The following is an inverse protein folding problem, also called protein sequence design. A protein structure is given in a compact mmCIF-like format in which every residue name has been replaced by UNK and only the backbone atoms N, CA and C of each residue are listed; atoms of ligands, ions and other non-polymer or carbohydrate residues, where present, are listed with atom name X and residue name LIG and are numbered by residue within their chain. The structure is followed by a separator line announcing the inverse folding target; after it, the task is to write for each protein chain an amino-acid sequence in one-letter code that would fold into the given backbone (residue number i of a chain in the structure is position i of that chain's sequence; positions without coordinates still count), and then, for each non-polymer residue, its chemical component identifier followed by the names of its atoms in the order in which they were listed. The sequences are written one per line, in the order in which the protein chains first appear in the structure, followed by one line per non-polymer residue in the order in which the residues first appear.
data_IF_825330480306
#
_entry.id   IF_825330480306
#
_cell.length_a   1.000
_cell.length_b   1.000
_cell.length_c   1.000
_cell.angle_alpha   90.00
_cell.angle_beta   90.00
_cell.angle_gamma   90.00
#
_symmetry.space_group_name_H-M   'P 1'
#
loop_
_entity.id
_entity.type
_entity.pdbx_description
1 polymer ?
#
# COMPACT_ATOMS: atom_id res chain seq x y z
N UNK A 1 27.72 -39.52 47.42
CA UNK A 1 26.90 -38.11 48.14
C UNK A 1 27.25 -37.14 46.70
N UNK A 2 26.51 -37.11 46.05
CA UNK A 2 25.36 -35.97 45.78
C UNK A 2 26.40 -34.35 45.11
N UNK A 3 26.41 -34.15 43.95
CA UNK A 3 25.04 -33.93 43.71
C UNK A 3 25.50 -33.58 42.15
N UNK A 4 24.35 -34.06 41.09
CA UNK A 4 23.50 -33.14 39.77
C UNK A 4 22.68 -32.12 40.31
N UNK A 5 23.70 -31.15 39.73
CA UNK A 5 22.74 -30.23 39.27
C UNK A 5 22.94 -29.65 37.95
N UNK A 6 21.61 -29.82 36.96
CA UNK A 6 21.57 -29.35 36.26
C UNK A 6 20.52 -27.51 36.55
N UNK A 7 21.86 -26.91 35.69
CA UNK A 7 20.68 -25.43 36.06
C UNK A 7 19.90 -25.51 34.97
N UNK A 8 18.70 -25.93 35.09
CA UNK A 8 17.74 -25.48 33.86
C UNK A 8 17.33 -24.27 34.15
N UNK A 9 17.69 -23.39 33.41
CA UNK A 9 17.06 -22.01 32.90
C UNK A 9 15.61 -21.68 32.56
N UNK A 10 14.96 -21.43 33.73
CA UNK A 10 13.80 -21.96 33.93
C UNK A 10 13.04 -19.94 33.38
N UNK A 11 13.27 -19.35 32.52
CA UNK A 11 12.65 -17.82 32.05
C UNK A 11 11.51 -17.72 31.54
N UNK A 12 10.24 -19.06 31.20
CA UNK A 12 9.04 -18.78 31.08
C UNK A 12 8.33 -18.53 31.47
N UNK A 13 8.25 -17.55 33.09
CA UNK A 13 7.24 -17.41 32.86
C UNK A 13 7.22 -15.87 33.89
N UNK A 14 7.47 -14.79 32.90
CA UNK A 14 7.47 -13.75 33.03
C UNK A 14 6.31 -12.94 31.80
N UNK A 15 5.67 -13.24 30.76
CA UNK A 15 4.44 -12.75 30.24
C UNK A 15 3.61 -12.68 30.70
N UNK A 16 3.41 -11.83 31.49
CA UNK A 16 2.65 -10.85 32.24
C UNK A 16 0.93 -10.85 31.38
N UNK A 17 0.77 -11.59 30.77
CA UNK A 17 -0.88 -11.85 30.70
C UNK A 17 -1.48 -12.68 31.70
N UNK A 18 -2.34 -11.91 32.78
CA UNK A 18 -2.99 -12.64 33.77
C UNK A 18 -4.18 -12.80 32.70
N UNK A 19 -4.71 -14.36 33.04
CA UNK A 19 -6.03 -15.15 31.94
C UNK A 19 -7.16 -14.01 32.21
N UNK A 20 -7.53 -12.73 32.76
CA UNK A 20 -8.38 -12.26 33.21
C UNK A 20 -8.67 -11.00 32.48
N UNK A 21 -7.86 -10.58 31.53
CA UNK A 21 -7.13 -9.76 29.78
C UNK A 21 -8.21 -10.36 28.59
N UNK A 22 -8.74 -11.43 28.64
CA UNK A 22 -9.52 -11.51 27.23
C UNK A 22 -10.82 -11.25 27.73
N UNK A 23 -11.37 -10.37 29.15
CA UNK A 23 -12.76 -10.10 29.19
C UNK A 23 -12.96 -8.22 29.43
N UNK A 24 -12.02 -8.33 28.69
CA UNK A 24 -12.08 -6.47 28.17
C UNK A 24 -13.17 -5.87 27.59
N UNK A 25 -13.96 -5.02 28.49
CA UNK A 25 -15.03 -4.59 27.71
C UNK A 25 -15.02 -4.41 25.94
N UNK A 26 -15.78 -4.52 25.14
CA UNK A 26 -15.73 -4.21 23.83
C UNK A 26 -15.76 -2.41 23.51
N UNK A 27 -14.50 -1.74 23.24
CA UNK A 27 -14.68 -0.32 22.59
C UNK A 27 -15.84 -0.25 21.52
N UNK A 28 -16.78 0.68 21.57
CA UNK A 28 -17.56 1.23 20.38
C UNK A 28 -16.61 2.04 19.44
N UNK A 29 -16.75 1.40 18.19
CA UNK A 29 -16.15 2.19 16.79
C UNK A 29 -16.94 3.50 17.01
N UNK A 30 -15.88 4.58 16.92
CA UNK A 30 -16.75 5.76 16.42
C UNK A 30 -16.97 5.96 14.95
N UNK A 31 -18.17 6.67 14.78
CA UNK A 31 -18.91 7.12 13.58
C UNK A 31 -17.89 7.78 13.14
N UNK A 32 -17.18 7.64 11.91
CA UNK A 32 -16.43 8.27 11.22
C UNK A 32 -17.20 9.80 10.18
N UNK A 33 -17.26 11.39 10.52
CA UNK A 33 -17.71 11.77 9.54
C UNK A 33 -16.75 12.34 8.05
N UNK A 34 -17.42 12.29 6.76
CA UNK A 34 -16.68 12.59 5.85
C UNK A 34 -15.68 13.32 5.16
N UNK A 35 -14.64 12.79 5.32
CA UNK A 35 -13.55 13.35 5.30
C UNK A 35 -13.03 14.28 3.77
N UNK A 36 -12.38 15.36 3.43
CA UNK A 36 -11.71 15.89 2.36
C UNK A 36 -11.40 15.15 1.25
N UNK A 37 -11.32 15.41 0.11
CA UNK A 37 -12.19 15.29 -1.47
C UNK A 37 -10.36 14.40 -1.89
N UNK A 38 -9.05 15.12 -1.44
CA UNK A 38 -8.27 14.77 -2.58
C UNK A 38 -8.02 13.03 -3.57
N UNK A 39 -8.00 12.38 -2.69
CA UNK A 39 -7.86 10.95 -3.64
C UNK A 39 -9.44 10.72 -4.18
N UNK A 40 -10.44 10.91 -3.31
CA UNK A 40 -12.09 11.13 -4.46
C UNK A 40 -11.66 11.62 -5.82
N UNK A 41 -10.97 13.40 -5.71
CA UNK A 41 -11.13 13.95 -6.51
C UNK A 41 -9.90 13.92 -7.98
N UNK A 42 -8.77 13.30 -6.88
CA UNK A 42 -7.74 12.55 -8.32
C UNK A 42 -8.62 11.36 -9.42
N UNK A 43 -9.49 10.34 -8.92
CA UNK A 43 -10.03 9.82 -9.10
C UNK A 43 -10.98 10.21 -10.34
N UNK A 44 -12.12 11.03 -9.48
CA UNK A 44 -13.22 11.60 -10.23
C UNK A 44 -12.33 12.33 -12.39
N UNK A 45 -11.57 13.05 -11.49
CA UNK A 45 -10.65 13.93 -13.14
C UNK A 45 -10.35 12.71 -13.77
N UNK A 46 -9.06 12.02 -12.78
CA UNK A 46 -8.73 10.76 -13.74
C UNK A 46 -10.06 9.83 -15.09
N UNK A 47 -10.81 9.75 -14.13
CA UNK A 47 -12.19 8.92 -14.90
C UNK A 47 -13.27 9.95 -16.17
N UNK A 48 -12.54 11.57 -15.43
CA UNK A 48 -13.05 12.24 -16.83
C UNK A 48 -12.59 12.27 -17.61
N UNK A 49 -10.97 12.60 -17.39
CA UNK A 49 -9.96 12.58 -18.14
C UNK A 49 -9.88 11.05 -19.36
N UNK A 50 -9.92 10.10 -19.24
CA UNK A 50 -10.00 8.35 -19.36
C UNK A 50 -11.53 8.66 -20.75
N UNK A 51 -12.25 9.59 -19.99
CA UNK A 51 -13.77 9.34 -21.03
C UNK A 51 -13.46 10.33 -21.70
N UNK A 52 -12.75 11.68 -21.98
CA UNK A 52 -12.44 12.39 -22.90
C UNK A 52 -11.41 12.59 -24.03
N UNK A 53 -10.52 11.37 -23.36
CA UNK A 53 -9.49 11.08 -24.12
C UNK A 53 -9.14 10.83 -25.32
N UNK A 54 -8.33 11.42 -26.27
CA UNK A 54 -8.36 11.09 -27.67
C UNK A 54 -8.10 9.46 -28.28
N UNK A 55 -8.72 9.56 -29.14
CA UNK A 55 -8.34 7.88 -29.55
C UNK A 55 -7.38 7.20 -29.38
N UNK A 56 -6.49 7.81 -30.47
CA UNK A 56 -5.03 7.98 -30.59
C UNK A 56 -3.72 8.08 -29.71
N UNK A 57 -4.39 9.15 -28.39
CA UNK A 57 -3.89 8.80 -26.96
C UNK A 57 -4.26 7.30 -26.56
N UNK A 58 -5.31 7.30 -26.18
CA UNK A 58 -5.95 5.97 -25.39
C UNK A 58 -5.26 4.73 -26.29
N UNK A 59 -5.34 4.54 -27.53
CA UNK A 59 -4.64 3.83 -28.37
C UNK A 59 -3.36 3.03 -27.86
N UNK A 60 -2.50 4.89 -28.00
CA UNK A 60 -1.14 4.81 -27.22
C UNK A 60 -0.93 4.32 -26.57
N UNK A 61 -1.31 4.68 -25.15
CA UNK A 61 -1.61 4.54 -23.70
C UNK A 61 -1.88 2.69 -23.86
N UNK A 62 -2.66 2.35 -24.39
CA UNK A 62 -3.14 0.43 -24.81
C UNK A 62 -1.71 -0.48 -25.25
N UNK A 63 -0.65 0.47 -26.17
CA UNK A 63 -0.16 -0.67 -26.50
C UNK A 63 1.41 -0.20 -25.49
N UNK A 64 1.68 0.86 -24.86
CA UNK A 64 2.49 1.13 -23.94
C UNK A 64 2.15 -0.02 -22.99
N UNK A 65 0.90 -0.27 -22.20
CA UNK A 65 0.55 -1.21 -21.49
C UNK A 65 1.11 -2.71 -21.60
N UNK A 66 0.59 -2.78 -23.05
CA UNK A 66 0.86 -4.24 -23.62
C UNK A 66 2.30 -4.74 -24.01
N UNK A 67 2.75 -3.94 -24.21
CA UNK A 67 4.78 -3.64 -24.43
C UNK A 67 5.45 -4.41 -22.90
N UNK A 68 4.70 -4.05 -21.76
CA UNK A 68 5.06 -4.05 -20.35
C UNK A 68 4.52 -5.52 -19.58
N UNK A 69 3.29 -6.07 -20.13
CA UNK A 69 3.32 -7.19 -20.08
C UNK A 69 4.14 -8.38 -19.62
N UNK A 70 4.82 -8.22 -20.43
CA UNK A 70 6.08 -9.59 -20.91
C UNK A 70 6.91 -9.67 -19.45
N UNK A 71 7.19 -8.46 -18.80
CA UNK A 71 7.99 -7.97 -17.75
C UNK A 71 7.14 -8.42 -16.58
N UNK A 72 5.83 -7.63 -16.49
CA UNK A 72 4.84 -7.85 -15.24
C UNK A 72 3.41 -7.87 -15.74
N UNK A 73 3.11 -9.04 -15.26
CA UNK A 73 1.61 -9.64 -15.72
C UNK A 73 0.67 -8.46 -15.39
N UNK A 74 0.92 -7.37 -14.04
CA UNK A 74 -0.17 -6.86 -13.82
C UNK A 74 -0.31 -5.52 -14.66
N UNK A 75 0.22 -5.51 -15.78
CA UNK A 75 -0.11 -4.13 -16.90
C UNK A 75 -0.94 -4.46 -18.15
N UNK A 76 -1.76 -6.03 -17.62
CA UNK A 76 -2.30 -6.83 -18.57
C UNK A 76 -3.81 -6.29 -17.42
N UNK A 77 -3.83 -6.44 -16.19
CA UNK A 77 -5.05 -5.71 -15.19
C UNK A 77 -5.35 -4.38 -15.64
N UNK A 78 -4.34 -3.65 -15.92
CA UNK A 78 -4.47 -2.14 -15.81
C UNK A 78 -4.60 -2.08 -17.17
N UNK A 79 -4.28 -2.78 -18.31
CA UNK A 79 -4.91 -2.26 -20.20
C UNK A 79 -6.59 -2.81 -19.93
N UNK A 80 -6.65 -4.08 -19.34
CA UNK A 80 -8.11 -4.67 -19.51
C UNK A 80 -9.01 -3.55 -18.80
N UNK A 81 -8.66 -2.76 -17.42
CA UNK A 81 -9.34 -1.68 -16.96
C UNK A 81 -9.75 -0.53 -17.39
N UNK A 82 -8.71 -0.44 -18.47
CA UNK A 82 -8.65 1.03 -19.24
C UNK A 82 -9.67 0.95 -20.70
N UNK A 83 -9.52 -0.72 -20.54
CA UNK A 83 -10.29 -0.78 -22.39
C UNK A 83 -11.70 -1.75 -22.06
N UNK A 84 -12.53 -1.73 -20.82
CA UNK A 84 -13.61 -1.72 -20.46
C UNK A 84 -14.75 -0.66 -21.04
N UNK A 85 -15.70 -1.22 -21.00
CA UNK A 85 -17.19 -0.30 -21.73
C UNK A 85 -17.18 0.95 -20.44
N UNK A 86 -17.58 2.07 -21.25
CA UNK A 86 -17.37 3.13 -20.55
C UNK A 86 -18.71 2.99 -19.21
N UNK A 87 -19.60 2.54 -18.93
CA UNK A 87 -20.64 1.95 -17.84
C UNK A 87 -20.17 0.89 -17.12
N UNK A 88 -18.97 0.64 -17.05
CA UNK A 88 -18.34 -0.19 -15.85
C UNK A 88 -17.46 0.51 -15.11
N UNK A 89 -17.23 0.01 -14.00
CA UNK A 89 -16.62 1.34 -12.89
C UNK A 89 -14.83 0.48 -13.31
N UNK A 90 -14.13 1.41 -13.73
CA UNK A 90 -13.04 1.20 -13.92
C UNK A 90 -12.06 1.01 -12.20
N UNK A 91 -11.05 0.32 -11.73
CA UNK A 91 -10.27 -0.32 -10.77
C UNK A 91 -9.65 1.14 -10.36
N UNK A 92 -9.53 1.34 -9.65
CA UNK A 92 -8.88 2.67 -9.03
C UNK A 92 -7.08 3.37 -9.01
N UNK A 93 -6.90 1.93 -9.00
CA UNK A 93 -5.42 1.73 -9.26
C UNK A 93 -5.48 2.12 -11.07
N UNK A 94 -5.71 1.25 -11.80
CA UNK A 94 -5.86 2.04 -13.17
C UNK A 94 -6.73 3.55 -13.32
N UNK A 95 -7.21 3.92 -12.79
CA UNK A 95 -7.20 5.62 -12.65
C UNK A 95 -6.03 6.36 -12.25
N UNK A 96 -5.61 6.16 -11.08
CA UNK A 96 -4.49 6.52 -10.36
C UNK A 96 -3.30 6.11 -11.60
N UNK A 97 -3.00 5.53 -12.58
CA UNK A 97 -2.09 5.43 -13.51
C UNK A 97 -2.88 6.39 -14.72
N UNK A 98 -3.71 6.49 -14.72
CA UNK A 98 -4.69 7.60 -15.89
C UNK A 98 -4.18 8.60 -15.59
N UNK A 99 -4.71 8.79 -14.00
CA UNK A 99 -3.87 10.60 -13.33
C UNK A 99 -2.28 11.16 -13.93
N UNK A 100 -1.56 9.51 -13.43
CA UNK A 100 0.04 10.16 -13.75
C UNK A 100 0.34 10.14 -15.09
N UNK A 101 -0.72 9.68 -16.60
CA UNK A 101 -0.32 9.54 -17.78
C UNK A 101 -0.64 11.07 -18.11
N UNK A 102 -1.87 11.52 -17.44
CA UNK A 102 -2.29 13.15 -17.53
C UNK A 102 -1.19 13.68 -17.24
N UNK A 103 -0.48 13.61 -15.87
CA UNK A 103 0.19 14.06 -15.57
C UNK A 103 1.71 14.66 -16.38
N UNK A 104 1.71 13.31 -17.36
CA UNK A 104 2.72 12.91 -17.86
C UNK A 104 2.90 14.05 -18.84
N UNK A 105 0.85 14.16 -19.86
CA UNK A 105 0.96 14.74 -21.08
C UNK A 105 0.79 16.31 -20.71
N UNK A 106 1.01 16.43 -19.18
CA UNK A 106 1.13 18.77 -18.90
C UNK A 106 2.69 18.85 -18.82
N UNK A 107 3.35 17.82 -18.81
CA UNK A 107 4.79 18.54 -18.69
C UNK A 107 5.78 18.23 -19.76
N UNK A 108 5.78 16.30 -20.57
CA UNK A 108 6.23 16.32 -21.49
C UNK A 108 5.52 16.86 -22.27
N UNK A 109 6.27 17.24 -23.69
CA UNK A 109 5.92 17.33 -24.95
C UNK A 109 6.73 16.43 -25.87
N UNK A 110 7.27 15.19 -25.98
CA UNK A 110 7.60 14.41 -26.29
C UNK A 110 6.61 13.39 -26.58
N UNK A 111 6.18 12.92 -27.92
CA UNK A 111 5.50 11.13 -27.66
C UNK A 111 6.02 10.29 -27.35
N UNK A 112 7.55 9.97 -27.46
CA UNK A 112 8.17 9.29 -27.30
C UNK A 112 8.78 8.99 -25.80
N UNK A 113 7.87 9.49 -24.82
CA UNK A 113 8.49 9.76 -23.47
C UNK A 113 8.41 7.90 -22.58
N UNK A 114 8.88 7.68 -22.56
CA UNK A 114 8.72 6.29 -21.49
C UNK A 114 8.06 6.19 -19.90
N UNK A 115 7.10 5.19 -19.99
CA UNK A 115 6.25 5.54 -19.05
C UNK A 115 6.93 5.44 -17.85
N UNK A 116 7.79 4.16 -17.56
CA UNK A 116 8.81 3.98 -16.55
C UNK A 116 9.64 5.12 -16.26
N UNK A 117 9.71 5.63 -16.61
CA UNK A 117 10.82 6.81 -16.29
C UNK A 117 10.12 8.06 -15.84
N UNK A 118 8.72 8.23 -16.03
CA UNK A 118 7.93 9.13 -14.59
C UNK A 118 8.36 8.99 -13.16
N UNK A 119 8.80 7.65 -13.10
CA UNK A 119 9.35 7.82 -11.49
C UNK A 119 10.03 8.90 -11.19
N UNK A 120 11.72 8.61 -11.71
CA UNK A 120 12.83 9.91 -12.00
C UNK A 120 12.60 11.38 -11.92
N UNK A 121 11.25 11.64 -12.36
CA UNK A 121 10.82 12.86 -12.26
C UNK A 121 10.68 13.47 -11.62
N UNK A 122 10.75 14.71 -11.50
CA UNK A 122 10.48 15.76 -10.40
C UNK A 122 8.52 16.25 -9.92
N UNK A 123 8.50 15.99 -11.09
CA UNK A 123 6.93 16.52 -10.80
C UNK A 123 6.15 15.14 -10.46
N UNK A 124 6.68 14.29 -10.69
CA UNK A 124 6.40 12.77 -10.08
C UNK A 124 6.52 13.08 -8.40
N UNK A 125 7.45 12.61 -8.53
CA UNK A 125 8.20 12.92 -7.14
C UNK A 125 7.20 13.86 -5.99
N UNK A 126 7.32 15.54 -6.06
CA UNK A 126 6.70 16.27 -5.77
C UNK A 126 5.15 15.43 -5.76
N UNK A 127 4.46 15.16 -6.38
CA UNK A 127 3.08 14.93 -6.23
C UNK A 127 2.86 13.98 -5.28
N UNK A 128 3.37 12.91 -5.09
CA UNK A 128 3.84 11.68 -4.13
C UNK A 128 3.98 12.34 -2.60
N UNK A 129 5.32 13.41 -2.84
CA UNK A 129 5.59 13.92 -1.63
C UNK A 129 4.78 14.95 -0.73
N UNK A 130 3.68 15.37 -1.78
CA UNK A 130 3.00 16.33 -1.26
C UNK A 130 1.75 15.89 -0.76
N UNK A 131 1.22 14.57 -1.09
CA UNK A 131 0.27 13.87 -0.76
C UNK A 131 0.93 13.10 0.37
N UNK A 132 1.75 13.31 0.66
CA UNK A 132 2.23 12.60 2.09
C UNK A 132 2.40 13.16 3.14
N UNK A 133 2.94 14.04 2.66
CA UNK A 133 3.12 15.80 3.30
C UNK A 133 1.62 16.15 3.97
N UNK A 134 0.52 15.38 3.43
CA UNK A 134 -1.13 15.77 3.82
C UNK A 134 -1.40 14.81 5.00
N UNK A 135 -0.86 13.51 5.32
CA UNK A 135 -1.16 12.69 6.15
C UNK A 135 -0.41 12.49 7.77
N UNK A 136 -1.37 12.74 8.42
CA UNK A 136 -1.62 12.31 9.92
C UNK A 136 -1.34 11.25 10.57
N UNK A 137 0.34 10.65 10.43
CA UNK A 137 1.01 9.68 10.62
C UNK A 137 2.05 9.63 11.78
N UNK A 138 1.89 10.42 13.12
CA UNK A 138 2.65 10.17 13.99
C UNK A 138 3.68 10.78 13.97
N UNK A 139 5.15 10.37 14.97
CA UNK A 139 5.80 10.73 15.18
C UNK A 139 7.25 10.01 14.32
N UNK A 140 6.70 9.09 13.27
CA UNK A 140 7.55 8.58 12.52
C UNK A 140 7.99 8.98 10.76
N UNK A 141 6.70 10.37 10.65
CA UNK A 141 6.69 10.90 9.15
C UNK A 141 7.79 11.27 8.67
N UNK A 142 8.61 12.14 9.21
CA UNK A 142 9.92 12.20 8.61
C UNK A 142 10.56 11.39 8.60
N UNK A 143 10.93 10.36 9.66
CA UNK A 143 11.68 9.07 8.65
C UNK A 143 11.00 8.52 7.53
N UNK A 144 9.92 8.03 7.53
CA UNK A 144 8.90 7.76 6.84
C UNK A 144 9.43 8.27 5.37
N UNK A 145 9.34 9.84 4.92
CA UNK A 145 9.05 10.45 4.22
C UNK A 145 11.13 10.49 3.68
N UNK A 146 12.04 10.12 4.49
CA UNK A 146 13.31 10.05 4.30
C UNK A 146 13.71 8.52 3.14
N UNK A 147 12.37 7.71 3.71
CA UNK A 147 12.67 6.42 3.20
C UNK A 147 11.94 6.34 1.67
N UNK A 148 10.81 6.91 1.92
CA UNK A 148 10.70 6.92 0.52
C UNK A 148 11.30 7.71 -0.73
N UNK A 149 11.76 8.85 -0.22
CA UNK A 149 12.83 9.49 -1.24
C UNK A 149 14.36 8.62 -1.24
N UNK A 150 14.64 7.38 -0.49
CA UNK A 150 15.45 7.07 -0.75
C UNK A 150 15.58 5.95 -1.62
N UNK A 151 13.91 5.30 -1.68
CA UNK A 151 13.11 4.49 -2.83
C UNK A 151 13.69 4.99 -4.34
N UNK A 152 12.99 6.56 -4.33
CA UNK A 152 13.65 7.15 -5.76
C UNK A 152 14.89 6.65 -6.30
N UNK A 153 15.95 7.17 -4.92
CA UNK A 153 17.20 6.68 -5.74
C UNK A 153 17.16 5.70 -6.35
N UNK A 154 16.81 4.78 -4.87
CA UNK A 154 17.19 3.24 -5.69
C UNK A 154 16.72 2.60 -7.17
N UNK A 155 15.48 3.25 -7.63
CA UNK A 155 14.77 3.62 -8.48
C UNK A 155 15.52 3.52 -9.51
N UNK A 156 16.14 5.48 -9.29
CA UNK A 156 17.23 5.78 -10.26
C UNK A 156 18.64 5.03 -10.76
N UNK A 157 19.28 4.46 -9.78
CA UNK A 157 20.06 4.00 -9.86
C UNK A 157 20.03 2.28 -10.25
N UNK A 158 18.89 2.01 -10.74
CA UNK A 158 18.34 1.05 -11.29
C UNK A 158 18.26 -0.36 -10.24
N UNK A 159 18.62 -0.23 -9.02
CA UNK A 159 18.79 -1.06 -7.66
C UNK A 159 17.37 -1.38 -7.39
N UNK A 160 16.52 -2.37 -8.00
CA UNK A 160 15.08 -2.77 -8.01
C UNK A 160 14.65 -4.13 -6.90
N UNK A 161 16.19 -4.70 -6.66
CA UNK A 161 16.31 -5.55 -5.67
C UNK A 161 16.11 -4.76 -4.16
N UNK A 162 16.70 -3.80 -4.23
CA UNK A 162 16.42 -2.65 -3.03
C UNK A 162 15.06 -2.33 -2.90
N UNK A 163 14.72 -1.24 -3.98
CA UNK A 163 13.38 -0.48 -3.79
C UNK A 163 12.19 -1.09 -3.94
N UNK A 164 12.01 -2.48 -4.80
CA UNK A 164 10.82 -3.56 -4.25
C UNK A 164 10.40 -3.71 -2.89
N UNK A 165 11.36 -4.23 -2.11
CA UNK A 165 11.32 -4.31 -0.54
C UNK A 165 11.04 -3.31 0.25
N UNK A 166 11.54 -1.94 -0.05
CA UNK A 166 11.38 -1.07 1.00
C UNK A 166 9.97 -0.47 0.35
N UNK A 167 9.32 -0.16 -1.05
CA UNK A 167 7.92 -0.14 -1.09
C UNK A 167 7.05 -0.98 -0.29
N UNK A 168 7.20 -2.41 -0.36
CA UNK A 168 6.41 -3.19 0.30
C UNK A 168 6.21 -2.57 1.60
N UNK A 169 7.20 -2.49 2.39
CA UNK A 169 7.77 -2.11 3.92
C UNK A 169 6.66 -0.62 4.52
N UNK A 170 6.87 0.29 3.00
CA UNK A 170 5.81 1.62 3.07
C UNK A 170 4.45 1.31 3.22
N UNK A 171 4.25 0.26 1.85
CA UNK A 171 2.43 0.36 1.46
C UNK A 171 2.14 -0.30 3.20
N UNK A 172 2.51 -1.12 4.04
CA UNK A 172 2.29 -1.62 4.88
C UNK A 172 2.15 -1.12 6.53
N UNK A 173 3.62 -0.23 6.36
CA UNK A 173 4.17 0.32 7.15
C UNK A 173 3.16 1.80 7.42
N UNK A 174 2.47 2.47 7.02
CA UNK A 174 1.86 4.08 6.11
C UNK A 174 0.57 3.36 6.88
N UNK A 175 0.36 2.34 6.53
CA UNK A 175 -1.86 1.47 7.00
C UNK A 175 -1.40 1.48 8.40
N UNK A 176 0.02 0.91 9.24
CA UNK A 176 0.12 0.42 10.33
C UNK A 176 -0.22 1.71 11.33
N UNK A 177 0.50 3.10 10.99
CA UNK A 177 0.56 4.37 11.49
C UNK A 177 -0.96 5.20 11.02
N UNK A 178 -1.39 4.87 9.95
CA UNK A 178 -2.89 5.71 10.11
C UNK A 178 -3.53 4.92 11.19
N UNK A 179 -3.60 3.17 11.25
CA UNK A 179 -4.46 3.07 12.25
C UNK A 179 -4.24 3.12 13.72
N UNK A 180 -3.19 3.50 14.26
CA UNK A 180 -2.42 3.87 14.98
C UNK A 180 -3.07 4.90 15.66
N UNK A 181 -2.85 5.90 14.66
CA UNK A 181 -3.16 7.50 15.16
C UNK A 181 -4.75 7.47 15.03
N UNK A 182 -5.32 6.45 14.48
CA UNK A 182 -6.82 6.35 14.55
C UNK A 182 -7.50 5.84 15.55
N UNK A 183 -6.56 4.93 16.62
CA UNK A 183 -6.76 4.57 17.67
C UNK A 183 -7.65 3.06 17.59
N UNK A 184 -6.95 2.48 16.06
CA UNK A 184 -7.62 1.41 15.93
C UNK A 184 -6.22 0.59 16.23
N UNK A 185 -5.30 0.44 16.55
CA UNK A 185 -4.19 -0.35 16.58
C UNK A 185 -4.04 0.41 18.07
N UNK A 186 -3.15 -0.34 18.82
CA UNK A 186 -2.35 0.65 20.09
C UNK A 186 -0.59 -0.42 20.04
N UNK A 187 0.61 0.13 20.26
CA UNK A 187 1.78 -0.63 20.23
C UNK A 187 2.12 -0.82 21.48
N UNK A 188 1.91 -1.98 21.99
CA UNK A 188 2.50 -2.78 23.41
C UNK A 188 4.32 -3.49 23.04
N UNK A 189 4.86 -2.89 23.53
CA UNK A 189 6.31 -3.77 22.87
C UNK A 189 6.70 -3.25 21.09
N UNK A 190 6.91 -4.74 21.26
CA UNK A 190 7.15 -5.01 19.38
C UNK A 190 5.44 -5.42 19.04
N UNK A 191 4.59 -5.77 19.96
CA UNK A 191 3.44 -5.98 19.27
C UNK A 191 2.09 -5.09 19.09
N UNK A 192 1.45 -5.32 18.05
CA UNK A 192 0.25 -4.49 17.63
C UNK A 192 -0.91 -5.27 18.33
N UNK A 193 -1.49 -4.18 18.57
CA UNK A 193 -2.92 -4.65 19.44
C UNK A 193 -4.28 -4.57 18.67
N UNK A 194 -5.01 -4.92 18.42
CA UNK A 194 -6.73 -4.35 18.03
C UNK A 194 -7.57 -3.89 18.94
N UNK A 195 -7.56 -2.71 18.99
CA UNK A 195 -8.34 -1.77 20.24
C UNK A 195 -9.73 -2.73 20.35
N UNK A 196 -10.14 -2.90 19.28
CA UNK A 196 -11.72 -2.75 19.08
C UNK A 196 -12.23 -4.52 18.78
N UNK A 197 -11.14 -5.62 18.79
CA UNK A 197 -11.54 -6.68 18.87
C UNK A 197 -12.22 -7.28 17.93
N UNK A 198 -11.91 -6.35 15.99
CA UNK A 198 -12.28 -7.04 15.16
C UNK A 198 -11.93 -7.69 14.44
N UNK A 199 -10.76 -8.24 14.51
CA UNK A 199 -10.46 -9.40 13.97
C UNK A 199 -10.65 -10.81 15.13
N UNK A 200 -11.52 -11.71 14.71
CA UNK A 200 -12.05 -12.49 15.63
C UNK A 200 -11.04 -13.63 15.76
N UNK A 201 -10.64 -14.32 17.13
CA UNK A 201 -9.71 -15.30 17.19
C UNK A 201 -8.89 -15.25 17.52
N UNK A 202 -7.75 -14.21 17.77
CA UNK A 202 -6.50 -13.82 17.94
C UNK A 202 -6.47 -13.68 19.61
N UNK A 203 -5.54 -14.31 19.93
CA UNK A 203 -5.37 -14.45 21.27
C UNK A 203 -4.49 -13.18 21.59
N UNK A 204 -4.82 -12.61 22.54
CA UNK A 204 -4.72 -11.09 23.54
C UNK A 204 -4.91 -10.23 22.07
N UNK A 205 -5.58 -10.40 20.87
CA UNK A 205 -5.86 -9.10 20.18
C UNK A 205 -4.62 -9.13 19.06
N UNK A 206 -4.01 -10.46 19.04
CA UNK A 206 -2.53 -9.57 18.95
C UNK A 206 -2.21 -9.27 17.08
N UNK A 207 -1.61 -8.49 16.39
CA UNK A 207 -1.76 -8.15 15.20
C UNK A 207 -0.37 -8.58 14.49
N UNK A 208 -0.71 -10.39 13.61
CA UNK A 208 0.76 -10.59 13.30
C UNK A 208 0.69 -10.08 11.18
N UNK A 209 -0.29 -9.87 10.80
CA UNK A 209 -0.29 -9.79 9.27
C UNK A 209 -0.34 -8.83 9.05
N UNK A 210 -0.73 -7.74 7.59
CA UNK A 210 -1.35 -7.14 6.86
C UNK A 210 -2.43 -7.67 6.93
N UNK A 211 -3.20 -9.03 6.43
CA UNK A 211 -4.50 -8.71 6.46
C UNK A 211 -5.45 -8.40 7.72
N UNK A 212 -4.62 -8.84 8.83
CA UNK A 212 -5.32 -8.04 9.98
C UNK A 212 -5.75 -6.50 9.63
N UNK A 213 -4.43 -6.43 9.67
CA UNK A 213 -4.42 -4.89 9.41
C UNK A 213 -5.56 -4.07 8.42
N UNK A 214 -5.59 -4.62 7.13
CA UNK A 214 -6.64 -4.72 6.42
C UNK A 214 -7.96 -4.60 6.73
N UNK A 215 -8.28 -5.95 7.30
CA UNK A 215 -9.56 -6.24 7.94
C UNK A 215 -9.99 -5.01 8.71
N UNK A 216 -9.53 -4.65 9.86
CA UNK A 216 -9.34 -3.63 10.48
C UNK A 216 -9.68 -2.30 9.87
N UNK A 217 -9.11 -1.98 8.70
CA UNK A 217 -9.13 -0.74 8.26
C UNK A 217 -10.34 -0.83 7.22
N UNK A 218 -11.01 -1.65 7.14
CA UNK A 218 -12.24 -2.14 6.13
C UNK A 218 -13.10 -0.97 7.00
N UNK A 219 -13.11 -1.60 8.44
CA UNK A 219 -13.98 -1.10 9.59
C UNK A 219 -13.92 0.53 9.56
N UNK A 220 -12.97 1.11 9.03
CA UNK A 220 -12.43 2.23 9.34
C UNK A 220 -13.23 3.00 7.63
N UNK A 221 -12.80 2.27 6.49
CA UNK A 221 -13.42 2.77 5.75
C UNK A 221 -13.51 1.43 4.38
N UNK A 222 -14.50 1.75 3.80
CA UNK A 222 -14.68 0.38 3.36
C UNK A 222 -13.29 0.39 1.68
N UNK A 223 -13.06 1.74 1.25
CA UNK A 223 -12.28 1.51 0.36
C UNK A 223 -10.97 1.11 0.36
N UNK A 224 -10.54 0.79 1.79
CA UNK A 224 -9.13 0.01 2.03
C UNK A 224 -9.72 -1.56 0.46
N UNK A 225 -10.46 -1.88 0.73
CA UNK A 225 -10.56 -3.03 -0.25
C UNK A 225 -10.38 -2.61 -1.43
N UNK A 226 -10.54 -1.48 -2.00
CA UNK A 226 -10.66 -1.18 -3.46
C UNK A 226 -9.24 -1.09 -4.03
N UNK A 227 -8.46 -1.29 -3.09
CA UNK A 227 -6.45 -0.69 -3.32
C UNK A 227 -6.01 -2.03 -3.63
N UNK A 228 -5.19 -2.17 -4.41
CA UNK A 228 -4.59 -3.43 -5.14
C UNK A 228 -3.65 -3.73 -4.31
N UNK A 229 -2.98 -2.62 -3.57
CA UNK A 229 -1.59 -3.07 -2.69
C UNK A 229 -2.12 -3.80 -0.96
N UNK A 230 -3.89 -4.12 -0.83
CA UNK A 230 -4.14 -4.05 0.00
C UNK A 230 -4.72 -5.36 -0.31
N UNK A 231 -4.88 -5.81 -1.48
CA UNK A 231 -5.58 -7.16 -1.84
C UNK A 231 -5.04 -8.44 -1.60
N UNK A 232 -5.75 -9.21 -1.36
CA UNK A 232 -5.57 -10.59 -0.63
C UNK A 232 -5.48 -11.76 -1.62
N UNK A 233 -4.80 -12.87 -1.69
CA UNK A 233 -5.27 -14.20 -2.66
C UNK A 233 -6.57 -14.76 -2.42
N UNK A 234 -7.20 -15.69 -2.39
CA UNK A 234 -8.20 -16.25 -2.00
C UNK A 234 -7.93 -16.84 -0.50
N UNK A 235 -6.91 -16.64 0.17
CA UNK A 235 -6.35 -17.01 1.35
C UNK A 235 -5.84 -16.03 2.34
N UNK A 236 -5.97 -16.35 3.31
CA UNK A 236 -5.55 -15.38 4.30
C UNK A 236 -3.83 -14.74 3.99
N UNK A 237 -3.23 -15.55 3.50
CA UNK A 237 -1.71 -14.75 2.80
C UNK A 237 -2.15 -13.67 2.32
N UNK A 238 -1.05 -12.92 2.80
CA UNK A 238 -0.21 -11.48 1.51
C UNK A 238 -0.15 -12.47 0.45
N UNK A 239 -0.70 -11.57 -0.48
CA UNK A 239 -0.53 -12.26 -2.40
C UNK A 239 0.64 -13.01 -2.31
N UNK A 240 0.65 -14.17 -2.97
CA UNK A 240 1.61 -15.21 -2.34
C UNK A 240 3.06 -15.10 -2.90
N UNK A 241 2.84 -13.70 -4.34
CA UNK A 241 3.57 -13.27 -5.10
C UNK A 241 4.74 -12.08 -3.92
N UNK A 242 4.15 -11.37 -3.71
CA UNK A 242 4.67 -10.46 -2.54
C UNK A 242 5.53 -11.09 -0.92
N UNK A 243 4.72 -12.34 -0.42
CA UNK A 243 5.63 -13.21 0.53
C UNK A 243 6.38 -13.54 -0.33
N UNK A 244 6.51 -14.48 -1.28
CA UNK A 244 7.87 -14.90 -2.21
C UNK A 244 8.91 -14.28 -2.31
N UNK A 245 8.14 -13.29 -3.16
CA UNK A 245 9.47 -11.64 -3.50
C UNK A 245 10.40 -11.90 -1.81
N UNK A 246 9.73 -11.21 -0.96
CA UNK A 246 10.51 -10.50 0.23
C UNK A 246 10.74 -11.68 0.99
N UNK A 247 10.57 -13.09 0.68
CA UNK A 247 11.28 -14.56 1.60
C UNK A 247 12.50 -14.66 0.68
N UNK A 248 12.75 -14.16 -0.96
CA UNK A 248 13.63 -14.73 -1.86
C UNK A 248 13.27 -16.10 -2.79
N UNK A 249 12.52 -16.38 -2.70
CA UNK A 249 11.95 -17.83 -3.03
C UNK A 249 11.05 -17.20 -4.47
N UNK A 250 10.61 -16.16 -4.79
CA UNK A 250 10.62 -15.56 -6.53
C UNK A 250 11.90 -14.39 -6.20
N UNK A 251 12.76 -14.70 -7.48
CA UNK A 251 13.59 -13.53 -7.67
C UNK A 251 13.35 -13.01 -9.15
N UNK A 252 12.57 -13.43 -9.59
CA UNK A 252 12.46 -13.10 -11.12
C UNK A 252 11.17 -11.34 -11.16
N UNK A 253 11.03 -11.01 -9.75
CA UNK A 253 10.26 -10.15 -9.81
C UNK A 253 10.93 -8.68 -9.48
N UNK A 254 12.08 -8.59 -9.37
CA UNK A 254 13.21 -7.46 -9.40
C UNK A 254 13.46 -6.64 -10.07
N UNK A 255 12.71 -5.95 -11.02
CA UNK A 255 12.37 -5.08 -12.23
C UNK A 255 11.74 -3.96 -12.04
N UNK A 256 12.14 -3.24 -12.87
CA UNK A 256 11.97 -1.88 -13.09
C UNK A 256 10.64 -1.40 -13.21
N UNK A 257 9.50 -2.42 -13.87
CA UNK A 257 8.28 -2.59 -14.45
C UNK A 257 7.49 -2.83 -12.61
N UNK A 258 7.85 -4.09 -12.07
CA UNK A 258 7.47 -4.14 -10.69
C UNK A 258 7.59 -2.96 -9.79
N UNK A 259 8.63 -2.37 -9.87
CA UNK A 259 9.14 -1.12 -8.82
C UNK A 259 8.01 -0.13 -9.30
N UNK A 260 7.52 0.30 -10.69
CA UNK A 260 6.72 1.40 -10.90
C UNK A 260 5.63 0.40 -10.19
N UNK A 261 5.00 -0.12 -10.90
CA UNK A 261 3.71 -0.66 -10.03
C UNK A 261 3.44 -0.56 -8.70
N UNK A 262 4.09 -0.93 -8.09
CA UNK A 262 4.56 -0.45 -6.39
C UNK A 262 4.60 1.01 -6.01
N UNK A 263 5.01 1.70 -6.75
CA UNK A 263 5.00 3.32 -6.68
C UNK A 263 3.83 3.72 -7.02
N UNK A 264 3.03 3.22 -8.08
CA UNK A 264 1.69 3.84 -8.60
C UNK A 264 0.48 3.12 -7.37
N UNK A 265 0.83 1.80 -6.49
CA UNK A 265 0.08 1.92 -6.04
C UNK A 265 0.53 2.58 -4.36
N UNK A 266 1.82 3.01 -4.07
CA UNK A 266 2.20 4.05 -3.37
C UNK A 266 1.32 5.26 -3.02
N UNK A 267 1.27 5.67 -4.77
CA UNK A 267 0.69 6.97 -4.78
C UNK A 267 -0.49 7.11 -4.19
N UNK A 268 -1.78 5.71 -4.80
CA UNK A 268 -2.56 5.63 -4.69
C UNK A 268 -3.06 5.57 -2.77
N UNK A 269 -2.63 4.85 -2.02
CA UNK A 269 -2.57 4.60 -1.07
C UNK A 269 -2.41 5.70 -0.47
N UNK A 270 -1.03 6.59 -0.40
CA UNK A 270 -1.25 7.79 0.04
C UNK A 270 -1.92 9.09 -0.49
N UNK A 271 -2.67 9.42 -1.73
CA UNK A 271 -3.41 10.04 -2.05
C UNK A 271 -4.68 9.87 -1.39
N UNK A 272 -5.24 8.07 -1.16
CA UNK A 272 -6.18 8.06 -0.39
C UNK A 272 -6.21 8.48 1.02
N UNK A 273 -5.11 7.62 1.62
CA UNK A 273 -4.86 7.59 3.33
C UNK A 273 -5.32 9.38 3.78
N UNK A 274 -4.49 10.21 2.71
CA UNK A 274 -4.50 11.64 3.04
C UNK A 274 -6.11 12.52 3.08
N UNK A 275 -7.03 11.82 2.36
CA UNK A 275 -7.68 12.11 3.05
C UNK A 275 -8.98 11.72 3.80
N UNK A 276 -8.49 10.44 5.07
CA UNK A 276 -9.25 10.11 6.15
C UNK A 276 -9.19 11.24 7.30
N UNK A 277 -10.11 11.53 7.60
CA UNK A 277 -10.52 12.72 8.83
C UNK A 277 -10.88 11.50 9.79
#
# INVERSE_FOLDING_TARGET
MIDDSVERFNDADQDGFEQDDFDREVTRIPQHEKGKQLGQSILKDAEQYLQSMPAAEHQYLMKTLKALVANEAYFEVLANQLDQATDNKVANDALNLVHIWNLINHHESDVDFNLLDVIKTEYFQAELLEAFDELNIGNNKAQRRLVIQEAFKLYEMQCFAGCIPVLYAQLEGLLTDILIEKGFLTQNQTKFVDVYKIVPGLKGHEIKSLWHKVKIACEMNAYFIELEAYKMDSSSTVTMTRHNILHGTDVNHFSQERSFVLFIWLFSVVSFMSTLR
#
